data_IF_074615358534
#
_entry.id   IF_074615358534
#
_cell.length_a   1.000
_cell.length_b   1.000
_cell.length_c   1.000
_cell.angle_alpha   90.00
_cell.angle_beta   90.00
_cell.angle_gamma   90.00
#
_symmetry.space_group_name_H-M   'P 1'
#
loop_
_entity.id
_entity.type
_entity.pdbx_description
1 polymer ?
#
# COMPACT_ATOMS: atom_id res chain seq x y z
N UNK A 1 23.96 -5.93 -13.91
CA UNK A 1 22.96 -5.79 -15.02
C UNK A 1 22.05 -5.08 -14.59
N UNK A 2 21.06 -4.39 -14.90
CA UNK A 2 19.95 -3.61 -14.12
C UNK A 2 18.87 -4.24 -14.41
N UNK A 3 18.17 -4.16 -13.42
CA UNK A 3 17.21 -5.02 -12.96
C UNK A 3 15.81 -4.44 -13.99
N UNK A 4 15.01 -5.28 -14.37
CA UNK A 4 13.84 -5.15 -15.45
C UNK A 4 13.02 -3.19 -14.64
N UNK A 5 13.25 -3.73 -13.40
CA UNK A 5 12.01 -2.80 -12.60
C UNK A 5 12.63 -1.55 -12.62
N UNK A 6 14.13 -1.16 -12.65
CA UNK A 6 14.83 0.29 -12.99
C UNK A 6 14.82 0.40 -14.38
N UNK A 7 14.68 -0.71 -15.14
CA UNK A 7 14.56 -0.16 -16.89
C UNK A 7 13.24 0.82 -16.73
N UNK A 8 12.45 -0.12 -16.34
CA UNK A 8 10.52 0.25 -16.01
C UNK A 8 10.84 1.57 -15.47
N UNK A 9 11.70 2.11 -13.95
CA UNK A 9 11.17 3.07 -13.34
C UNK A 9 11.98 3.99 -14.43
N UNK A 10 12.77 4.11 -14.69
CA UNK A 10 13.77 5.16 -15.70
C UNK A 10 12.86 5.12 -17.13
N UNK A 11 12.30 4.11 -17.83
CA UNK A 11 11.03 5.01 -18.92
C UNK A 11 10.17 5.80 -18.41
N UNK A 12 9.58 5.50 -17.07
CA UNK A 12 8.32 6.48 -16.68
C UNK A 12 8.94 7.15 -15.53
N UNK A 13 10.31 7.70 -15.63
CA UNK A 13 10.51 8.74 -14.32
C UNK A 13 10.11 9.83 -14.16
N UNK A 14 8.92 10.59 -15.30
CA UNK A 14 8.34 11.53 -15.11
C UNK A 14 7.35 11.02 -14.33
N UNK A 15 6.21 10.36 -14.73
CA UNK A 15 5.29 9.96 -14.22
C UNK A 15 5.63 9.18 -12.33
N UNK A 16 6.81 8.85 -12.26
CA UNK A 16 7.08 8.08 -11.19
C UNK A 16 7.65 9.04 -9.96
N UNK A 17 8.44 10.25 -10.45
CA UNK A 17 8.58 11.53 -9.72
C UNK A 17 6.99 12.12 -9.17
N UNK A 18 6.38 12.01 -10.41
CA UNK A 18 4.66 12.89 -9.87
C UNK A 18 3.81 12.03 -8.70
N UNK A 19 4.23 11.09 -9.44
CA UNK A 19 3.17 10.20 -8.28
C UNK A 19 4.60 10.41 -6.18
N UNK A 20 5.45 10.02 -6.69
CA UNK A 20 6.35 10.62 -5.01
C UNK A 20 5.67 11.68 -5.00
N UNK A 21 5.66 13.33 -5.32
CA UNK A 21 5.38 14.39 -5.44
C UNK A 21 3.47 13.94 -4.79
N UNK A 22 2.64 13.54 -5.00
CA UNK A 22 1.64 13.02 -4.64
C UNK A 22 1.92 12.32 -3.45
N UNK A 23 2.49 11.63 -2.89
CA UNK A 23 3.07 10.91 -1.61
C UNK A 23 2.95 11.74 -0.76
N UNK A 24 4.28 12.25 -1.09
CA UNK A 24 4.97 13.45 0.17
C UNK A 24 4.11 14.59 0.51
N UNK A 25 3.36 14.90 -0.54
CA UNK A 25 2.00 16.33 -0.20
C UNK A 25 0.72 15.59 0.64
N UNK A 26 0.42 14.22 0.60
CA UNK A 26 -0.33 13.81 1.11
C UNK A 26 0.01 13.03 2.43
N UNK A 27 1.11 12.75 3.20
CA UNK A 27 1.80 11.98 3.75
C UNK A 27 1.66 12.71 5.42
N UNK A 28 1.17 13.66 5.60
CA UNK A 28 0.97 14.29 6.66
C UNK A 28 0.12 14.75 6.98
N UNK A 29 -0.09 15.43 8.30
CA UNK A 29 -1.54 16.80 8.34
C UNK A 29 -0.36 17.52 9.47
N UNK A 30 -0.84 19.22 8.65
CA UNK A 30 -0.75 20.15 10.04
C UNK A 30 -0.42 19.89 11.24
N UNK A 31 -2.15 19.72 11.44
CA UNK A 31 -2.72 19.58 12.89
C UNK A 31 -2.06 18.47 13.73
N UNK A 32 -1.61 17.43 12.93
CA UNK A 32 -1.03 15.97 13.72
C UNK A 32 0.29 15.54 13.08
N UNK A 33 1.86 16.38 13.45
CA UNK A 33 2.74 15.58 12.47
C UNK A 33 3.38 14.97 12.75
N UNK A 34 2.87 13.76 14.09
CA UNK A 34 3.44 12.75 14.16
C UNK A 34 2.82 11.60 13.26
N UNK A 35 1.96 11.68 12.29
CA UNK A 35 1.83 11.46 11.37
C UNK A 35 2.48 11.14 10.07
N UNK A 36 3.08 12.66 9.99
CA UNK A 36 4.47 12.41 9.00
C UNK A 36 5.02 11.64 9.14
N UNK A 37 5.98 11.96 10.67
CA UNK A 37 6.76 10.73 11.28
C UNK A 37 6.70 9.92 10.97
N UNK A 38 5.77 9.17 11.25
CA UNK A 38 5.57 7.70 11.03
C UNK A 38 4.86 7.02 9.77
N UNK A 39 4.51 7.68 9.30
CA UNK A 39 4.13 7.45 7.66
C UNK A 39 5.80 7.84 7.21
N UNK A 40 6.17 8.31 7.19
CA UNK A 40 7.51 8.89 6.40
C UNK A 40 8.36 7.81 6.81
N UNK A 41 8.40 7.04 8.48
CA UNK A 41 9.03 6.23 8.53
C UNK A 41 9.23 4.76 7.69
N UNK A 42 8.13 4.07 8.04
CA UNK A 42 7.48 3.49 6.91
C UNK A 42 7.79 3.25 5.08
N UNK A 43 7.62 4.72 4.84
CA UNK A 43 6.91 4.69 3.33
C UNK A 43 9.18 4.86 3.20
N UNK A 44 10.18 5.60 3.37
CA UNK A 44 11.73 5.69 3.81
C UNK A 44 12.08 4.68 4.09
N UNK A 45 12.01 3.69 4.58
CA UNK A 45 12.25 2.32 5.20
C UNK A 45 12.88 1.47 4.13
N UNK A 46 12.57 2.20 2.30
CA UNK A 46 13.36 1.61 1.82
C UNK A 46 11.75 0.81 0.78
N UNK A 47 12.08 -0.11 -0.17
CA UNK A 47 11.21 -0.25 -1.08
C UNK A 47 11.42 -0.02 -2.60
N UNK A 48 11.29 -1.41 -3.46
CA UNK A 48 11.15 -1.18 -5.18
C UNK A 48 9.65 -0.18 -5.44
N UNK A 49 8.48 0.44 -4.53
CA UNK A 49 7.77 0.51 -5.32
C UNK A 49 7.24 0.02 -6.23
N UNK A 50 7.01 -0.88 -6.25
CA UNK A 50 6.31 -1.87 -7.53
C UNK A 50 5.06 -1.90 -7.78
N UNK A 51 4.46 -1.93 -6.78
CA UNK A 51 2.75 -1.54 -7.15
C UNK A 51 2.26 -0.47 -7.82
N UNK A 52 2.98 0.71 -7.23
CA UNK A 52 2.83 2.20 -7.94
C UNK A 52 3.20 2.31 -9.55
N UNK A 53 4.52 1.50 -10.02
CA UNK A 53 5.33 1.17 -10.93
C UNK A 53 4.53 0.75 -11.85
N UNK A 54 3.60 -0.80 -11.44
CA UNK A 54 3.15 -1.75 -12.26
C UNK A 54 1.68 -0.63 -12.52
N UNK A 55 0.88 -0.01 -11.67
CA UNK A 55 0.06 1.22 -12.35
C UNK A 55 0.64 1.72 -13.36
N UNK A 56 1.12 2.54 -13.35
CA UNK A 56 2.31 3.36 -14.25
C UNK A 56 2.48 2.65 -15.92
N UNK A 57 2.97 1.93 -15.23
CA UNK A 57 2.96 0.53 -16.71
C UNK A 57 1.80 0.21 -17.28
N UNK A 58 0.63 -0.31 -16.68
CA UNK A 58 -0.55 -0.57 -16.88
C UNK A 58 -1.00 0.16 -17.82
N UNK A 59 -0.91 2.03 -17.03
CA UNK A 59 -1.87 2.97 -17.69
C UNK A 59 -0.85 3.70 -19.08
N UNK A 60 0.13 2.92 -18.99
CA UNK A 60 1.18 3.23 -20.37
C UNK A 60 1.33 2.45 -21.48
N UNK A 61 0.78 1.04 -20.86
CA UNK A 61 0.21 0.16 -22.03
C UNK A 61 -0.81 0.69 -22.94
N UNK A 62 -1.60 0.87 -22.08
CA UNK A 62 -3.09 1.00 -22.36
C UNK A 62 -2.90 2.84 -22.96
N UNK A 63 -1.75 3.56 -23.63
CA UNK A 63 -1.96 4.42 -24.06
C UNK A 63 -2.52 5.83 -23.54
N UNK A 64 -2.98 5.52 -22.31
CA UNK A 64 -3.45 6.63 -21.22
C UNK A 64 -2.62 7.81 -20.96
N UNK A 65 -3.40 9.22 -21.31
CA UNK A 65 -2.82 10.46 -21.47
C UNK A 65 -2.72 11.26 -20.62
N UNK A 66 -3.37 11.15 -19.67
CA UNK A 66 -3.79 11.73 -18.39
C UNK A 66 -2.93 11.84 -17.13
N UNK A 67 -3.19 12.78 -16.21
CA UNK A 67 -2.26 12.71 -15.12
C UNK A 67 -3.40 11.85 -13.76
N UNK A 68 -4.05 11.16 -13.75
CA UNK A 68 -5.31 10.58 -12.97
C UNK A 68 -4.42 9.15 -12.78
N UNK A 69 -3.53 8.60 -13.41
CA UNK A 69 -2.84 7.30 -12.91
C UNK A 69 -2.13 7.84 -11.73
N UNK A 70 -1.38 8.64 -11.38
CA UNK A 70 -0.45 9.10 -9.96
C UNK A 70 -1.09 9.63 -9.15
N UNK A 71 -2.14 9.43 -9.40
CA UNK A 71 -3.02 9.49 -7.77
C UNK A 71 -3.35 8.27 -7.63
N UNK A 72 -4.20 6.84 -8.58
CA UNK A 72 -3.90 5.94 -8.40
C UNK A 72 -2.90 5.27 -8.41
N UNK A 73 -1.98 5.26 -8.13
CA UNK A 73 -0.37 5.03 -8.12
C UNK A 73 -0.44 5.12 -6.89
N UNK A 74 -0.73 6.41 -6.62
CA UNK A 74 0.01 7.00 -4.43
C UNK A 74 -1.04 6.28 -4.12
N UNK A 75 -2.64 6.27 -4.34
CA UNK A 75 -3.59 5.45 -3.59
C UNK A 75 -3.44 3.88 -3.09
N UNK A 76 -2.82 3.07 -4.13
CA UNK A 76 -2.25 1.92 -3.84
C UNK A 76 -1.40 1.94 -3.18
N UNK A 77 -0.49 2.49 -3.22
CA UNK A 77 0.88 2.51 -2.50
C UNK A 77 0.47 3.28 -1.00
N UNK A 78 -0.69 3.76 -0.49
CA UNK A 78 -0.90 4.49 0.32
C UNK A 78 -1.78 3.23 1.05
N UNK A 79 -3.07 2.40 0.54
CA UNK A 79 -3.21 1.73 1.07
C UNK A 79 -2.62 0.14 1.29
N UNK A 80 -1.13 -0.46 0.38
CA UNK A 80 -0.12 -1.15 0.79
C UNK A 80 0.33 -0.66 2.13
N UNK A 81 0.75 0.74 2.08
CA UNK A 81 1.40 0.86 3.86
C UNK A 81 0.64 0.97 4.40
N UNK A 82 -0.76 1.64 4.72
CA UNK A 82 -1.50 1.23 5.72
C UNK A 82 -1.91 -0.20 6.62
N UNK A 83 -1.73 -1.10 5.28
CA UNK A 83 -1.57 -2.66 6.00
C UNK A 83 -0.51 -2.99 6.38
N UNK A 84 0.70 -2.48 5.67
CA UNK A 84 1.90 -2.57 6.46
C UNK A 84 2.18 -2.54 8.12
N UNK A 85 1.41 -0.90 8.41
CA UNK A 85 1.80 -0.30 9.44
C UNK A 85 0.36 -1.24 10.70
N UNK A 86 -0.51 -1.68 9.97
CA UNK A 86 -1.50 -3.17 10.80
C UNK A 86 -0.93 -4.04 11.07
N UNK A 87 -0.01 -4.82 10.16
CA UNK A 87 0.21 -6.35 10.39
C UNK A 87 1.60 -6.00 10.96
N UNK A 88 2.52 -5.33 11.33
CA UNK A 88 3.29 -5.22 12.02
C UNK A 88 2.98 -4.90 13.67
N UNK A 89 1.72 -4.72 13.74
CA UNK A 89 1.03 -4.86 15.08
C UNK A 89 0.37 -6.26 15.17
N UNK A 90 -0.50 -6.79 14.13
CA UNK A 90 -1.08 -7.91 14.27
C UNK A 90 -0.02 -9.03 14.49
N UNK A 91 1.54 -9.01 13.54
CA UNK A 91 2.11 -9.98 13.56
C UNK A 91 3.15 -10.07 14.93
N UNK A 92 3.17 -8.82 15.36
CA UNK A 92 4.01 -8.14 16.65
C UNK A 92 5.68 -8.30 15.94
N UNK A 93 5.40 -8.08 14.92
CA UNK A 93 6.89 -7.72 14.27
C UNK A 93 7.39 -6.36 14.63
N UNK A 94 9.18 -6.95 15.32
CA UNK A 94 10.28 -6.15 15.50
C UNK A 94 11.10 -5.31 14.81
N UNK A 95 11.25 -6.01 13.34
CA UNK A 95 11.92 -4.78 12.41
C UNK A 95 11.44 -5.28 10.68
N UNK A 96 11.01 -4.44 10.43
CA UNK A 96 10.77 -4.06 8.34
C UNK A 96 11.86 -3.66 8.06
N UNK A 97 11.99 -4.39 6.60
CA UNK A 97 13.66 -3.90 5.89
C UNK A 97 15.00 -3.30 7.07
N UNK A 98 14.86 -4.37 7.76
CA UNK A 98 16.13 -3.98 8.68
C UNK A 98 16.06 -2.84 9.86
N UNK A 99 15.14 -1.91 9.93
CA UNK A 99 14.72 -0.97 10.79
C UNK A 99 13.50 -1.28 11.45
N UNK A 100 13.61 -0.59 12.89
CA UNK A 100 12.73 -1.17 13.95
C UNK A 100 11.48 -0.89 12.95
N UNK A 101 9.78 -1.33 13.60
CA UNK A 101 9.13 -1.32 12.94
C UNK A 101 8.36 -0.12 13.88
N UNK A 102 7.24 0.82 13.02
CA UNK A 102 6.31 1.65 13.97
C UNK A 102 6.07 1.89 15.23
N UNK A 103 5.19 0.24 15.50
CA UNK A 103 4.94 0.12 16.41
C UNK A 103 5.56 -0.02 17.97
N UNK A 104 6.71 -0.26 17.40
CA UNK A 104 7.94 -0.48 18.30
C UNK A 104 8.61 0.89 18.70
N UNK A 105 8.91 1.68 18.09
CA UNK A 105 9.61 3.23 18.01
C UNK A 105 8.18 4.32 18.67
N UNK A 106 6.93 4.16 18.29
CA UNK A 106 6.12 5.12 18.84
C UNK A 106 4.99 4.36 19.49
N UNK A 107 3.97 3.49 19.04
CA UNK A 107 3.20 2.29 19.82
C UNK A 107 2.64 1.80 19.45
N UNK A 108 1.69 0.37 19.34
CA UNK A 108 0.74 -0.20 18.55
C UNK A 108 -0.73 0.60 18.21
N UNK A 109 -0.99 1.51 18.86
CA UNK A 109 -2.20 2.17 19.17
C UNK A 109 -1.61 3.52 18.33
N UNK A 110 -0.82 4.38 17.62
CA UNK A 110 -0.21 5.13 16.60
C UNK A 110 -0.19 4.35 15.20
N UNK A 111 0.57 3.37 15.28
CA UNK A 111 0.53 2.16 13.86
C UNK A 111 -0.78 2.34 13.50
N UNK A 112 -1.44 1.78 14.19
CA UNK A 112 -3.17 1.54 13.75
C UNK A 112 -3.75 2.66 13.06
N UNK A 113 -3.88 3.38 14.23
CA UNK A 113 -4.34 4.86 13.91
C UNK A 113 -3.45 5.85 12.32
N UNK A 114 -2.10 5.91 12.18
CA UNK A 114 -1.77 6.47 11.16
C UNK A 114 -1.84 5.10 9.86
N UNK A 115 -1.99 3.97 9.99
CA UNK A 115 -2.43 3.52 8.91
C UNK A 115 -4.30 3.56 8.59
N UNK A 116 -4.84 3.82 9.78
CA UNK A 116 -6.39 4.91 9.41
C UNK A 116 -6.44 5.67 8.51
N UNK A 117 -5.13 6.74 8.84
CA UNK A 117 -5.36 8.00 8.29
C UNK A 117 -4.76 7.90 7.09
N UNK A 118 -3.34 6.81 6.51
CA UNK A 118 -3.44 6.99 4.78
C UNK A 118 -4.30 6.24 4.05
N UNK A 119 -5.20 4.59 4.85
CA UNK A 119 -6.20 4.25 3.73
C UNK A 119 -6.96 5.49 3.75
N UNK A 120 -7.41 6.25 4.90
CA UNK A 120 -8.64 7.82 4.37
C UNK A 120 -7.51 8.58 3.03
N UNK A 121 -6.77 8.64 3.71
CA UNK A 121 -5.49 9.48 1.99
C UNK A 121 -5.63 8.78 0.75
N UNK A 122 -5.97 7.59 0.78
CA UNK A 122 -6.26 6.48 -0.34
C UNK A 122 -7.59 6.94 -1.11
N UNK A 123 -8.40 6.48 -0.28
CA UNK A 123 -9.67 7.13 -0.74
C UNK A 123 -9.84 8.24 -1.29
N UNK A 124 -9.67 9.80 -0.77
CA UNK A 124 -9.40 11.21 -1.18
C UNK A 124 -8.56 11.04 -2.29
N UNK A 125 -7.41 10.42 -2.91
CA UNK A 125 -6.72 10.21 -4.00
C UNK A 125 -7.64 9.41 -5.16
N UNK A 126 -8.24 8.75 -4.79
CA UNK A 126 -9.76 7.42 -5.46
C UNK A 126 -10.18 8.46 -6.29
N UNK A 127 -10.76 9.22 -5.01
CA UNK A 127 -11.78 10.47 -5.40
C UNK A 127 -11.31 11.78 -6.55
N UNK A 128 -10.17 12.15 -6.42
CA UNK A 128 -9.58 12.42 -7.04
C UNK A 128 -9.47 12.40 -9.00
N UNK A 129 -9.46 11.01 -9.08
CA UNK A 129 -9.76 10.01 -10.36
C UNK A 129 -10.60 10.41 -11.18
N UNK A 130 -11.65 10.67 -10.28
CA UNK A 130 -13.48 10.88 -10.39
C UNK A 130 -13.52 9.97 -11.44
N UNK A 131 -13.53 8.72 -11.41
CA UNK A 131 -13.39 7.44 -11.63
C UNK A 131 -14.48 6.48 -10.71
N UNK A 132 -15.89 6.51 -11.06
CA UNK A 132 -16.44 5.50 -10.05
C UNK A 132 -15.94 3.70 -10.17
N UNK A 133 -15.79 3.38 -11.49
CA UNK A 133 -15.17 2.08 -11.39
C UNK A 133 -13.90 1.95 -10.59
N UNK A 134 -12.46 2.79 -11.13
CA UNK A 134 -11.85 3.17 -9.96
C UNK A 134 -11.98 2.82 -8.01
N UNK A 135 -12.95 3.73 -8.01
CA UNK A 135 -12.95 3.50 -6.62
C UNK A 135 -13.97 1.88 -6.41
N UNK A 136 -14.92 1.81 -7.13
CA UNK A 136 -15.02 0.65 -7.03
C UNK A 136 -14.12 -0.87 -6.94
N UNK A 137 -13.52 -0.64 -7.66
CA UNK A 137 -12.37 -1.99 -7.83
C UNK A 137 -11.94 -1.74 -7.02
N UNK A 138 -10.80 -0.48 -6.28
CA UNK A 138 -10.25 -0.55 -5.24
C UNK A 138 -10.94 -0.92 -3.73
N UNK A 139 -12.22 -0.54 -3.81
CA UNK A 139 -12.46 -0.77 -2.23
C UNK A 139 -13.18 -2.82 -1.98
N UNK A 140 -13.54 -2.82 -3.92
CA UNK A 140 -13.94 -4.37 -3.86
C UNK A 140 -12.19 -5.01 -3.40
N UNK A 141 -11.33 -4.71 -3.70
CA UNK A 141 -9.78 -5.03 -3.32
C UNK A 141 -9.44 -4.89 -1.64
N UNK A 142 -10.16 -4.03 -1.45
CA UNK A 142 -9.65 -3.59 0.19
C UNK A 142 -10.59 -4.16 1.04
N UNK A 143 -11.56 -4.75 0.87
CA UNK A 143 -12.61 -5.23 1.30
C UNK A 143 -11.95 -6.49 1.39
N UNK A 144 -11.44 -7.17 -0.33
CA UNK A 144 -10.78 -8.90 -0.26
C UNK A 144 -9.58 -8.82 0.76
N UNK A 145 -8.93 -7.74 0.89
CA UNK A 145 -7.45 -8.16 1.58
C UNK A 145 -7.65 -7.93 3.20
N UNK A 146 -8.98 -6.88 3.63
CA UNK A 146 -9.15 -7.14 5.10
C UNK A 146 -9.60 -8.67 5.44
N UNK A 147 -10.36 -9.22 4.25
CA UNK A 147 -11.14 -10.24 4.52
C UNK A 147 -10.00 -11.75 4.66
N UNK A 148 -8.90 -11.64 4.09
CA UNK A 148 -7.61 -12.31 3.89
C UNK A 148 -6.69 -12.52 4.95
N UNK A 149 -6.42 -10.81 5.68
CA UNK A 149 -5.95 -10.89 6.95
C UNK A 149 -6.72 -11.83 7.86
N UNK A 150 -8.29 -11.13 8.33
CA UNK A 150 -8.87 -12.29 9.24
C UNK A 150 -8.72 -13.49 8.70
N UNK A 151 -8.83 -13.89 7.66
CA UNK A 151 -8.42 -14.94 7.86
C UNK A 151 -7.24 -15.57 8.06
N UNK A 152 -6.37 -15.39 7.75
CA UNK A 152 -4.74 -15.45 8.14
C UNK A 152 -4.94 -15.72 9.59
N UNK A 153 -5.69 -15.01 10.66
CA UNK A 153 -5.52 -14.56 11.82
C UNK A 153 -6.35 -16.11 12.61
N UNK A 154 -7.15 -16.41 11.78
CA UNK A 154 -8.93 -17.88 12.23
C UNK A 154 -7.59 -18.93 11.94
N UNK A 155 -6.61 -18.94 10.79
CA UNK A 155 -5.95 -20.32 10.58
C UNK A 155 -4.93 -20.29 11.27
N UNK A 156 -3.95 -19.24 11.77
CA UNK A 156 -2.55 -19.26 12.10
C UNK A 156 -1.76 -20.42 13.08
N UNK A 157 -3.05 -20.91 13.85
CA UNK A 157 -3.04 -21.96 14.96
C UNK A 157 -3.48 -22.79 14.87
N UNK A 158 -4.06 -22.90 13.55
CA UNK A 158 -4.41 -24.42 13.11
C UNK A 158 -3.74 -25.43 12.69
N UNK A 159 -3.44 -26.83 13.45
CA UNK A 159 -2.52 -27.26 12.66
C UNK A 159 -3.05 -28.37 11.60
N UNK A 160 -4.06 -28.51 11.07
CA UNK A 160 -4.48 -28.95 9.92
C UNK A 160 -5.18 -28.29 8.87
N UNK A 161 -4.61 -27.16 9.00
CA UNK A 161 -5.05 -25.85 7.90
C UNK A 161 -4.60 -26.46 6.88
N UNK A 162 -5.31 -26.63 5.64
CA UNK A 162 -5.79 -26.74 4.06
C UNK A 162 -4.81 -25.97 3.22
N UNK A 163 -4.43 -27.27 1.90
CA UNK A 163 -3.85 -26.05 0.67
C UNK A 163 -5.06 -24.80 0.53
N UNK A 164 -5.67 -25.28 0.48
CA UNK A 164 -7.38 -24.33 0.06
C UNK A 164 -7.29 -23.71 0.43
N UNK A 165 -7.00 -23.70 2.39
CA UNK A 165 -7.02 -22.13 3.21
C UNK A 165 -6.05 -21.64 2.94
N UNK A 166 -4.56 -22.28 2.59
CA UNK A 166 -3.33 -21.26 2.30
C UNK A 166 -3.83 -20.31 0.73
N UNK A 167 -4.17 -20.97 0.33
CA UNK A 167 -4.61 -19.98 -1.40
C UNK A 167 -5.54 -18.89 -0.95
N UNK A 168 -6.33 -19.43 -0.26
CA UNK A 168 -7.29 -18.09 0.04
C UNK A 168 -6.87 -17.29 0.75
N UNK A 169 -6.11 -17.32 1.66
CA UNK A 169 -5.10 -16.20 2.12
C UNK A 169 -4.26 -15.61 1.29
N UNK A 170 -3.43 -16.45 0.51
CA UNK A 170 -2.45 -15.10 -0.20
C UNK A 170 -3.40 -14.85 -1.50
N UNK A 171 -4.40 -15.43 -1.61
CA UNK A 171 -5.18 -14.65 -2.85
C UNK A 171 -5.73 -13.29 -2.23
N UNK A 172 -6.49 -13.56 -1.00
CA UNK A 172 -6.94 -11.99 -0.27
C UNK A 172 -5.58 -11.45 -0.16
N UNK A 173 -4.69 -11.76 0.51
CA UNK A 173 -3.38 -10.61 1.25
C UNK A 173 -3.17 -9.90 0.21
N UNK A 174 -2.75 -10.79 -0.62
CA UNK A 174 -1.50 -10.63 -1.39
C UNK A 174 -1.86 -10.26 -3.53
N UNK A 175 -2.57 -11.14 -3.47
CA UNK A 175 -3.05 -10.98 -5.12
C UNK A 175 -3.89 -10.10 -5.14
N UNK A 176 -5.21 -9.46 -4.71
CA UNK A 176 -6.24 -9.04 -4.68
C UNK A 176 -5.67 -7.54 -5.18
N UNK A 177 -4.38 -6.80 -4.73
CA UNK A 177 -3.71 -5.53 -5.22
C UNK A 177 -3.08 -5.18 -6.41
N UNK A 178 -3.13 -6.76 -7.08
CA UNK A 178 -2.13 -6.91 -8.53
C UNK A 178 -2.91 -7.31 -9.58
N UNK A 179 -3.76 -7.38 -9.10
CA UNK A 179 -5.22 -8.40 -10.48
C UNK A 179 -5.86 -7.02 -10.28
#
# INVERSE_FOLDING_TARGET
MTSAISKLSELLSEKVCKTNEVIEENLSSKETPIIGDIASHLINSGGKRVRPLLTLVASKLFDYKGEKDTFLAAAIEYIHSATLLHDDVIDRSEKRRGLKTANLIWTNKYSVLVGDFLFSRAFQLMVKTKSLKIMRTLSDASAIISQGEILQVGIEKKLDASKEDYLKVIKGKTSALFS
#
